data_IF_239397014109
#
_entry.id   IF_239397014109
#
_cell.length_a   1.000
_cell.length_b   1.000
_cell.length_c   1.000
_cell.angle_alpha   90.00
_cell.angle_beta   90.00
_cell.angle_gamma   90.00
#
_symmetry.space_group_name_H-M   'P 1'
#
loop_
_entity.id
_entity.type
_entity.pdbx_description
1 polymer ?
#
# COMPACT_ATOMS: atom_id res chain seq x y z
N UNK A 1 -21.69 -59.04 9.83
CA UNK A 1 -21.59 -57.95 11.29
C UNK A 1 -21.89 -56.93 10.77
N UNK A 2 -22.72 -56.44 11.37
CA UNK A 2 -22.98 -54.53 10.65
C UNK A 2 -22.04 -53.83 11.34
N UNK A 3 -21.43 -52.98 10.22
CA UNK A 3 -19.72 -52.27 10.47
C UNK A 3 -20.21 -50.85 11.05
N UNK A 4 -21.56 -50.00 10.76
CA UNK A 4 -22.51 -48.93 11.31
C UNK A 4 -21.76 -48.86 12.35
N UNK A 5 -21.95 -49.43 13.82
CA UNK A 5 -21.98 -49.06 14.74
C UNK A 5 -20.73 -48.97 15.29
N UNK A 6 -19.72 -49.30 14.80
CA UNK A 6 -18.09 -49.39 15.15
C UNK A 6 -17.93 -48.38 14.07
N UNK A 7 -17.69 -47.90 13.35
CA UNK A 7 -17.51 -46.87 12.47
C UNK A 7 -17.98 -45.16 13.24
N UNK A 8 -19.79 -45.60 13.97
CA UNK A 8 -20.21 -44.37 14.68
C UNK A 8 -19.43 -44.11 15.91
N UNK A 9 -18.55 -45.68 16.57
CA UNK A 9 -17.46 -45.01 17.70
C UNK A 9 -16.96 -44.23 17.49
N UNK A 10 -16.17 -44.97 16.58
CA UNK A 10 -14.56 -44.39 15.94
C UNK A 10 -14.79 -42.77 15.98
N UNK A 11 -15.77 -42.55 15.10
CA UNK A 11 -16.15 -40.97 14.96
C UNK A 11 -16.49 -40.21 15.96
N UNK A 12 -17.33 -40.76 17.31
CA UNK A 12 -17.42 -40.00 17.99
C UNK A 12 -16.07 -40.06 19.13
N UNK A 13 -15.06 -41.10 19.43
CA UNK A 13 -13.87 -40.61 19.64
C UNK A 13 -12.85 -40.06 19.08
N UNK A 14 -13.26 -40.27 17.72
CA UNK A 14 -12.30 -38.54 17.47
C UNK A 14 -12.96 -37.70 17.56
N UNK A 15 -13.93 -36.70 17.46
CA UNK A 15 -14.53 -35.57 17.79
C UNK A 15 -14.03 -35.65 19.14
N UNK A 16 -14.38 -36.30 20.05
CA UNK A 16 -13.77 -36.09 21.84
C UNK A 16 -11.78 -35.75 21.84
N UNK A 17 -11.53 -36.95 21.31
CA UNK A 17 -10.07 -36.64 20.93
C UNK A 17 -9.57 -34.92 20.32
N UNK A 18 -10.35 -34.63 19.55
CA UNK A 18 -9.99 -33.17 18.88
C UNK A 18 -10.73 -31.93 19.58
N UNK A 19 -11.72 -32.16 20.36
CA UNK A 19 -12.25 -31.11 21.15
C UNK A 19 -11.43 -30.89 22.67
N UNK A 20 -11.06 -32.22 23.19
CA UNK A 20 -9.95 -32.09 24.41
C UNK A 20 -8.49 -31.42 23.62
N UNK A 21 -7.99 -31.93 22.75
CA UNK A 21 -6.96 -31.36 22.23
C UNK A 21 -7.42 -29.68 21.66
N UNK A 22 -8.07 -29.56 21.41
CA UNK A 22 -8.55 -27.85 20.86
C UNK A 22 -9.03 -27.16 22.46
N UNK A 23 -9.38 -27.42 23.39
CA UNK A 23 -9.56 -26.97 24.77
C UNK A 23 -7.93 -26.61 25.35
N UNK A 24 -7.56 -27.75 25.30
CA UNK A 24 -5.74 -28.30 25.75
C UNK A 24 -5.35 -26.91 25.07
N UNK A 25 -5.06 -26.75 24.08
CA UNK A 25 -4.39 -25.77 22.39
C UNK A 25 -5.32 -24.23 23.52
N UNK A 26 -6.26 -24.10 23.16
CA UNK A 26 -6.62 -22.99 23.71
C UNK A 26 -6.58 -21.94 24.82
N UNK A 27 -6.26 -23.05 26.62
CA UNK A 27 -5.70 -22.63 27.24
C UNK A 27 -4.10 -22.35 27.55
N UNK A 28 -3.39 -23.10 26.30
CA UNK A 28 -2.13 -22.23 26.16
C UNK A 28 -1.80 -21.73 24.84
N UNK A 29 -2.85 -20.98 24.30
CA UNK A 29 -2.68 -20.06 23.38
C UNK A 29 -2.50 -18.68 24.14
N UNK A 30 -1.10 -18.48 24.37
CA UNK A 30 -0.64 -17.04 24.48
C UNK A 30 -1.48 -15.87 23.99
N UNK A 31 -2.60 -15.36 24.79
CA UNK A 31 -3.27 -14.03 24.06
C UNK A 31 -2.31 -12.83 23.75
N UNK A 32 -1.58 -12.93 22.63
CA UNK A 32 -0.35 -11.91 21.71
C UNK A 32 -1.50 -11.13 21.71
N UNK A 33 -2.90 -10.44 21.51
CA UNK A 33 -3.10 -9.23 21.94
C UNK A 33 -3.38 -8.14 22.76
N UNK A 34 -3.28 -9.02 24.25
CA UNK A 34 -2.98 -8.23 25.14
C UNK A 34 -2.13 -7.80 25.73
N UNK A 35 -0.95 -7.99 24.56
CA UNK A 35 0.61 -7.44 24.83
C UNK A 35 0.29 -5.70 24.89
N UNK A 36 1.19 -4.97 25.28
CA UNK A 36 1.02 -3.46 24.91
C UNK A 36 2.02 -3.56 23.48
N UNK A 37 1.43 -2.34 22.60
CA UNK A 37 2.42 -2.20 21.11
C UNK A 37 3.64 -1.70 21.49
N UNK A 38 4.72 -1.78 21.04
CA UNK A 38 5.83 -0.87 21.24
C UNK A 38 5.47 0.05 20.68
N UNK A 39 6.46 1.41 21.92
CA UNK A 39 6.43 2.76 21.17
C UNK A 39 6.70 3.12 19.72
N UNK A 40 5.94 3.38 19.28
CA UNK A 40 5.79 4.40 17.70
C UNK A 40 7.54 4.57 17.82
N UNK A 41 8.28 4.01 16.64
CA UNK A 41 9.72 4.55 16.35
C UNK A 41 9.38 5.31 15.58
N UNK A 42 9.46 6.66 15.42
CA UNK A 42 9.95 7.90 14.46
C UNK A 42 11.33 7.72 13.59
N UNK A 43 11.77 7.56 12.65
CA UNK A 43 12.61 7.96 11.90
C UNK A 43 12.71 8.75 11.79
N UNK A 44 13.73 9.96 12.13
CA UNK A 44 14.25 11.03 11.29
C UNK A 44 14.88 10.70 10.43
N UNK A 45 14.58 10.80 9.16
CA UNK A 45 15.26 11.15 7.85
C UNK A 45 15.71 12.14 7.66
N UNK A 46 17.03 11.80 7.28
CA UNK A 46 18.52 13.10 7.57
C UNK A 46 18.83 12.69 5.75
N UNK A 47 18.54 13.71 5.24
CA UNK A 47 18.90 13.77 3.57
C UNK A 47 19.10 15.26 3.40
N UNK A 48 20.04 15.35 1.97
CA UNK A 48 20.53 16.38 1.66
C UNK A 48 19.95 17.26 0.38
N UNK A 49 18.80 15.85 0.09
CA UNK A 49 17.97 16.28 -0.68
C UNK A 49 16.73 16.57 -0.19
N UNK A 50 15.95 17.57 -1.29
CA UNK A 50 14.61 18.27 -1.00
C UNK A 50 13.25 16.99 -0.19
N UNK A 51 12.66 17.38 0.81
CA UNK A 51 11.72 16.12 1.09
C UNK A 51 10.17 17.44 0.73
N UNK A 52 9.77 16.33 0.83
CA UNK A 52 7.84 17.32 0.56
C UNK A 52 6.98 16.43 1.93
N UNK A 53 6.12 16.57 2.79
CA UNK A 53 5.21 16.20 3.63
C UNK A 53 3.97 16.03 3.10
N UNK A 54 3.30 15.18 2.88
CA UNK A 54 2.20 15.28 2.17
C UNK A 54 1.40 14.75 3.47
N UNK A 55 0.22 15.37 3.74
CA UNK A 55 -1.20 15.24 4.44
C UNK A 55 -2.23 14.41 3.80
N UNK A 56 -2.07 13.19 3.85
CA UNK A 56 -3.26 12.27 2.93
C UNK A 56 -3.97 11.47 3.76
N UNK A 57 -4.42 12.23 5.02
CA UNK A 57 -5.51 11.57 6.11
C UNK A 57 -6.35 10.99 5.61
N UNK A 58 -7.65 11.93 4.67
CA UNK A 58 -8.69 11.84 4.52
C UNK A 58 -8.83 11.25 3.64
N UNK A 59 -10.16 10.00 4.08
CA UNK A 59 -10.20 8.84 3.21
C UNK A 59 -11.00 9.61 1.87
N UNK A 60 -11.33 11.03 1.51
CA UNK A 60 -12.24 10.74 0.06
C UNK A 60 -11.22 11.88 -0.53
N UNK A 61 -10.10 12.15 -0.27
CA UNK A 61 -9.53 13.28 -1.26
C UNK A 61 -8.45 12.82 -1.28
N UNK A 62 -7.85 13.31 -2.75
CA UNK A 62 -6.75 13.53 -2.81
C UNK A 62 -5.93 14.78 -2.85
N UNK A 63 -4.64 14.48 -2.44
CA UNK A 63 -4.04 15.12 -2.12
C UNK A 63 -2.68 15.26 -3.35
N UNK A 64 -2.82 16.35 -4.33
CA UNK A 64 -1.71 16.43 -5.65
C UNK A 64 -0.50 17.43 -5.08
N UNK A 65 0.88 16.38 -5.76
CA UNK A 65 1.84 17.39 -5.48
C UNK A 65 2.14 17.54 -7.15
N UNK A 66 3.06 19.00 -6.87
CA UNK A 66 3.44 19.23 -8.34
C UNK A 66 5.21 19.17 -7.97
N UNK A 67 6.11 18.50 -8.59
CA UNK A 67 7.65 18.59 -8.28
C UNK A 67 8.22 19.96 -8.64
N UNK A 68 7.77 19.90 -9.81
CA UNK A 68 7.87 21.42 -10.01
C UNK A 68 8.18 22.85 -9.36
N UNK A 69 7.17 22.79 -8.96
CA UNK A 69 6.55 24.00 -8.07
C UNK A 69 6.53 23.46 -6.35
N UNK A 70 6.59 22.37 -6.19
CA UNK A 70 6.45 21.90 -4.76
C UNK A 70 5.02 22.22 -4.57
N UNK A 71 4.58 22.66 -5.05
CA UNK A 71 2.86 22.91 -4.46
C UNK A 71 1.93 21.55 -4.27
N UNK A 72 1.30 21.72 -3.23
CA UNK A 72 0.19 20.76 -3.11
C UNK A 72 -1.40 21.18 -2.95
N UNK A 73 -1.91 20.62 -3.27
CA UNK A 73 -3.24 20.65 -3.71
C UNK A 73 -3.94 19.62 -3.28
N UNK A 74 -5.31 19.47 -2.53
CA UNK A 74 -6.12 18.62 -1.93
C UNK A 74 -7.17 19.26 -2.37
N UNK A 75 -8.06 17.91 -2.85
CA UNK A 75 -9.08 17.73 -3.81
C UNK A 75 -10.01 16.72 -3.43
N UNK A 76 -11.22 16.54 -3.29
CA UNK A 76 -12.23 15.83 -2.71
C UNK A 76 -12.36 14.83 -3.85
N UNK A 77 -12.56 13.57 -3.94
CA UNK A 77 -12.67 12.18 -4.59
C UNK A 77 -13.99 12.52 -5.40
N UNK A 78 -14.40 12.89 -5.22
CA UNK A 78 -16.74 13.19 -5.88
C UNK A 78 -15.66 14.56 -7.18
N UNK A 79 -14.65 15.51 -6.73
CA UNK A 79 -14.50 16.00 -7.29
C UNK A 79 -13.53 16.08 -8.32
N UNK A 80 -12.73 15.21 -8.22
CA UNK A 80 -11.54 14.50 -9.09
C UNK A 80 -11.78 14.25 -10.60
N UNK A 81 -12.84 14.48 -11.14
CA UNK A 81 -13.25 14.05 -12.37
C UNK A 81 -12.02 14.16 -13.55
N UNK A 82 -11.60 13.50 -14.41
CA UNK A 82 -10.75 13.30 -15.29
C UNK A 82 -10.46 14.72 -16.02
N UNK A 83 -11.31 15.21 -16.35
CA UNK A 83 -11.46 17.04 -16.73
C UNK A 83 -11.07 18.01 -15.84
N UNK A 84 -11.32 17.75 -14.61
CA UNK A 84 -10.86 18.65 -13.48
C UNK A 84 -9.06 17.92 -13.26
N UNK A 85 -9.02 17.29 -13.44
CA UNK A 85 -7.52 16.62 -12.70
C UNK A 85 -6.16 17.59 -14.23
N UNK A 86 -6.69 17.08 -15.62
CA UNK A 86 -6.72 17.76 -16.26
C UNK A 86 -6.46 19.43 -16.70
N UNK A 87 -6.44 20.04 -15.20
CA UNK A 87 -6.58 21.80 -16.03
C UNK A 87 -5.91 21.57 -14.62
N UNK A 88 -5.12 20.96 -14.13
CA UNK A 88 -4.17 21.24 -13.00
C UNK A 88 -2.51 20.64 -13.28
N UNK A 89 -2.23 21.33 -12.65
CA UNK A 89 -0.74 20.74 -12.52
C UNK A 89 -0.27 20.33 -11.47
N UNK A 90 0.15 18.94 -11.79
CA UNK A 90 0.64 17.81 -10.80
C UNK A 90 1.35 16.43 -11.55
N UNK A 91 1.99 15.92 -10.45
CA UNK A 91 2.77 14.94 -10.92
C UNK A 91 2.17 13.64 -10.32
N UNK A 92 2.10 13.70 -8.56
CA UNK A 92 1.57 11.98 -8.10
C UNK A 92 0.66 13.00 -7.26
N UNK A 93 -0.57 11.82 -7.10
CA UNK A 93 -1.95 11.98 -6.02
C UNK A 93 -1.62 10.87 -5.13
N UNK A 94 -2.03 11.44 -3.63
CA UNK A 94 -1.78 10.71 -2.78
C UNK A 94 -3.46 10.65 -2.22
N UNK A 95 -3.64 9.49 -1.97
CA UNK A 95 -4.85 9.28 -0.71
C UNK A 95 -4.22 7.72 0.16
N UNK A 96 -4.41 8.44 1.32
CA UNK A 96 -4.06 7.49 2.40
C UNK A 96 -2.75 6.78 2.12
N UNK A 97 -2.99 5.24 1.96
CA UNK A 97 -1.76 4.71 1.76
C UNK A 97 -1.56 4.69 -0.24
N UNK A 98 -2.32 4.83 -0.95
CA UNK A 98 -2.73 4.75 -2.47
C UNK A 98 -2.05 6.24 -3.36
N UNK A 99 -1.15 5.82 -3.84
CA UNK A 99 -0.21 6.48 -4.94
C UNK A 99 -0.84 6.65 -6.14
N UNK A 100 -0.99 7.50 -7.22
CA UNK A 100 -1.57 7.67 -8.82
C UNK A 100 -0.93 8.47 -9.40
N UNK A 101 -0.73 8.69 -10.69
CA UNK A 101 0.37 9.74 -11.19
C UNK A 101 -0.52 10.11 -12.41
N UNK A 102 -0.17 11.36 -12.50
CA UNK A 102 -0.75 12.41 -13.73
C UNK A 102 -0.79 11.45 -14.88
N UNK A 103 -0.85 10.12 -15.26
CA UNK A 103 -1.39 9.77 -16.68
C UNK A 103 -2.19 8.68 -16.81
N UNK A 104 -2.17 7.88 -18.20
CA UNK A 104 -3.06 6.62 -18.50
C UNK A 104 -4.21 6.96 -17.86
N UNK A 105 -4.90 5.76 -17.26
CA UNK A 105 -6.62 5.83 -16.56
C UNK A 105 -6.80 6.94 -15.75
N UNK A 106 -5.91 7.19 -14.98
CA UNK A 106 -5.84 9.07 -14.51
C UNK A 106 -6.25 10.00 -14.96
N UNK A 107 -5.00 10.39 -15.56
CA UNK A 107 -5.06 11.34 -16.95
C UNK A 107 -5.00 11.03 -18.36
N UNK A 108 -5.75 10.70 -19.24
CA UNK A 108 -5.02 10.42 -20.67
C UNK A 108 -4.41 11.52 -21.17
N UNK A 109 -3.96 12.98 -20.81
CA UNK A 109 -3.64 14.05 -21.12
C UNK A 109 -1.86 13.73 -20.85
N UNK A 110 -1.84 13.53 -19.68
CA UNK A 110 -0.96 13.06 -18.47
C UNK A 110 0.21 12.19 -18.99
N UNK A 111 0.91 12.07 -18.73
CA UNK A 111 2.07 11.45 -19.92
C UNK A 111 3.42 10.84 -18.29
N UNK A 112 3.20 11.14 -17.26
CA UNK A 112 4.02 10.46 -15.88
C UNK A 112 4.10 9.27 -15.79
N UNK A 113 5.05 8.30 -16.29
CA UNK A 113 5.66 7.43 -15.62
C UNK A 113 6.71 7.42 -14.68
N UNK A 114 6.42 5.78 -14.60
CA UNK A 114 7.17 4.90 -13.07
C UNK A 114 8.02 4.22 -13.13
N UNK A 115 8.84 4.01 -12.85
CA UNK A 115 9.76 2.77 -12.26
C UNK A 115 10.40 2.65 -10.82
N UNK A 116 9.78 0.69 -10.19
CA UNK A 116 10.27 0.91 -8.54
C UNK A 116 11.62 0.50 -9.31
N UNK A 117 12.81 0.73 -8.52
CA UNK A 117 13.81 0.40 -8.58
C UNK A 117 14.00 -0.65 -7.46
N UNK A 118 13.18 -0.79 -6.03
CA UNK A 118 13.11 -1.43 -5.48
C UNK A 118 13.97 -0.71 -4.28
N UNK A 119 14.67 -1.92 -2.86
CA UNK A 119 15.48 -1.15 -1.78
C UNK A 119 16.87 -1.10 -2.48
N UNK A 120 17.15 0.34 -3.50
CA UNK A 120 18.45 0.28 -3.43
C UNK A 120 18.94 1.78 -2.30
N UNK A 121 19.69 2.12 -2.29
CA UNK A 121 19.90 3.50 -2.01
C UNK A 121 19.98 4.48 -2.96
N UNK A 122 19.53 5.48 -2.65
CA UNK A 122 18.68 6.92 -3.67
C UNK A 122 20.02 7.41 -3.69
N UNK A 123 20.70 7.86 -2.77
CA UNK A 123 22.35 8.66 -3.51
C UNK A 123 22.88 7.87 -4.52
N UNK A 124 22.48 6.59 -4.93
CA UNK A 124 23.82 5.53 -5.34
C UNK A 124 22.74 5.87 -7.26
N UNK A 125 21.56 5.98 -7.15
CA UNK A 125 20.98 6.47 -8.51
C UNK A 125 21.24 7.76 -8.78
N UNK A 126 22.42 7.73 -10.01
CA UNK A 126 22.78 8.60 -10.66
C UNK A 126 22.34 9.10 -12.07
N UNK A 127 21.19 7.72 -12.75
CA UNK A 127 21.01 7.47 -14.07
C UNK A 127 19.43 7.37 -14.04
N UNK A 128 18.43 7.72 -15.07
CA UNK A 128 17.17 7.28 -14.63
C UNK A 128 17.08 6.39 -16.16
N UNK A 129 16.20 5.54 -15.93
CA UNK A 129 16.31 4.73 -17.00
C UNK A 129 15.36 5.33 -18.54
N UNK A 130 15.87 5.22 -19.86
CA UNK A 130 15.49 5.11 -20.75
C UNK A 130 13.49 4.82 -20.78
N UNK A 131 13.38 3.57 -20.71
CA UNK A 131 12.29 2.98 -20.72
C UNK A 131 11.71 2.18 -20.04
N UNK A 132 10.43 1.76 -19.96
CA UNK A 132 9.90 0.78 -19.04
C UNK A 132 9.07 1.52 -18.05
N UNK A 133 8.54 2.97 -18.18
CA UNK A 133 7.98 3.65 -17.34
C UNK A 133 6.82 2.72 -17.97
N UNK A 134 5.85 3.45 -16.41
CA UNK A 134 4.10 2.48 -16.06
C UNK A 134 3.37 3.71 -15.83
N UNK A 135 2.15 3.38 -16.41
CA UNK A 135 1.01 4.81 -16.04
C UNK A 135 -0.06 3.37 -15.55
N UNK A 136 -0.65 4.66 -14.97
CA UNK A 136 -1.80 4.46 -14.30
C UNK A 136 -3.05 3.46 -15.20
N UNK A 137 -3.14 2.11 -14.61
CA UNK A 137 -5.00 1.98 -15.31
C UNK A 137 -5.45 1.01 -14.13
N UNK A 138 -6.78 1.17 -14.80
CA UNK A 138 -7.87 0.54 -13.63
C UNK A 138 -7.84 -1.42 -13.70
N UNK A 139 -7.85 -1.46 -12.45
CA UNK A 139 -7.79 -2.88 -11.76
C UNK A 139 -8.94 -2.95 -10.96
N UNK A 140 -9.34 -3.82 -11.54
CA UNK A 140 -10.98 -4.23 -10.70
C UNK A 140 -11.74 -2.98 -10.10
N UNK A 141 -11.40 -2.38 -11.14
CA UNK A 141 -12.52 -0.82 -10.85
C UNK A 141 -12.06 0.43 -10.51
N UNK A 142 -10.69 0.31 -9.49
CA UNK A 142 -9.53 0.78 -9.06
C UNK A 142 -8.65 1.66 -9.38
N UNK A 143 -8.39 2.57 -10.05
CA UNK A 143 -7.46 3.68 -10.35
C UNK A 143 -5.72 3.03 -9.22
N UNK A 144 -5.13 2.20 -9.93
CA UNK A 144 -3.59 2.26 -9.52
C UNK A 144 -2.39 2.28 -10.34
N UNK A 145 -1.77 2.57 -9.63
CA UNK A 145 -0.19 1.91 -10.90
C UNK A 145 0.40 1.13 -9.71
N UNK A 146 0.88 0.24 -10.85
CA UNK A 146 1.71 -1.33 -10.14
C UNK A 146 3.05 -1.20 -9.51
N UNK A 147 3.67 0.00 -9.85
CA UNK A 147 4.70 -0.04 -9.33
C UNK A 147 4.99 0.76 -8.05
N UNK A 148 4.27 1.83 -7.90
CA UNK A 148 3.38 1.62 -6.35
C UNK A 148 2.98 0.81 -5.69
N UNK A 149 1.89 -0.47 -5.88
CA UNK A 149 1.50 -0.99 -5.25
C UNK A 149 2.32 -1.86 -4.49
N UNK A 150 1.91 -1.76 -3.31
CA UNK A 150 2.50 -2.57 -2.04
C UNK A 150 3.46 -1.66 -1.36
N UNK A 151 4.23 -0.41 -1.93
CA UNK A 151 5.59 0.36 -1.30
C UNK A 151 5.38 -0.03 0.42
N UNK A 152 4.12 -0.44 0.94
CA UNK A 152 4.63 -0.86 2.59
C UNK A 152 4.40 -2.27 2.41
N UNK A 153 4.69 -2.39 3.82
CA UNK A 153 4.27 -3.44 4.78
C UNK A 153 3.00 -3.13 5.13
N UNK A 154 2.32 -4.08 5.74
CA UNK A 154 0.98 -3.88 6.61
C UNK A 154 1.46 -4.89 7.88
N UNK A 155 1.28 -4.05 8.88
CA UNK A 155 1.60 -5.46 10.05
C UNK A 155 -0.35 -5.54 10.39
N UNK A 156 -0.90 -6.58 10.07
CA UNK A 156 -1.98 -6.73 10.86
C UNK A 156 -2.40 -6.55 12.18
N UNK A 157 -1.19 -7.03 12.78
CA UNK A 157 -1.27 -7.58 14.55
C UNK A 157 -1.48 -6.58 15.21
N UNK A 158 -0.56 -5.17 14.39
CA UNK A 158 -0.36 -3.63 15.05
C UNK A 158 -0.90 -2.61 14.87
N UNK A 159 -1.58 -2.89 13.72
CA UNK A 159 -2.03 -2.03 12.18
C UNK A 159 -0.60 -0.93 11.80
N UNK A 160 0.84 -1.54 11.61
CA UNK A 160 1.39 -0.73 11.52
C UNK A 160 2.31 -0.72 9.99
N UNK A 161 2.08 0.45 9.53
CA UNK A 161 2.79 0.59 8.02
C UNK A 161 4.11 1.04 7.95
N UNK A 162 4.85 0.33 7.02
CA UNK A 162 6.06 0.32 7.47
C UNK A 162 6.68 0.45 5.71
N UNK A 163 7.38 1.60 5.56
CA UNK A 163 7.81 1.73 3.97
C UNK A 163 8.65 0.77 3.75
N UNK A 164 8.76 -0.25 2.35
CA UNK A 164 9.61 -1.10 1.63
C UNK A 164 10.92 -0.54 1.87
N UNK A 165 11.13 1.07 1.95
CA UNK A 165 12.05 1.63 1.17
C UNK A 165 12.58 1.62 0.17
N UNK A 166 12.30 1.74 -0.99
CA UNK A 166 12.09 1.53 -2.34
C UNK A 166 12.63 3.03 -2.79
N UNK A 167 13.27 2.98 -4.02
CA UNK A 167 14.00 3.86 -4.75
C UNK A 167 12.66 3.82 -5.89
N UNK A 168 12.44 5.02 -6.13
CA UNK A 168 11.35 5.59 -7.39
C UNK A 168 11.74 6.23 -9.06
N UNK A 169 11.88 6.33 -9.99
CA UNK A 169 12.05 6.90 -10.94
C UNK A 169 10.61 7.78 -11.44
N UNK A 170 10.59 9.07 -11.23
CA UNK A 170 8.95 9.55 -11.83
C UNK A 170 9.83 10.31 -13.13
N UNK A 171 9.15 9.94 -14.61
CA UNK A 171 9.03 10.74 -15.19
C UNK A 171 8.00 11.38 -15.37
N UNK A 172 8.55 12.98 -15.50
CA UNK A 172 7.71 13.84 -15.27
C UNK A 172 7.52 13.99 -17.33
N UNK A 173 6.30 14.01 -17.62
CA UNK A 173 5.76 13.82 -18.93
C UNK A 173 5.22 14.89 -19.72
N UNK A 174 4.91 16.42 -18.71
CA UNK A 174 4.93 17.64 -19.55
C UNK A 174 5.68 18.12 -20.40
#
# INVERSE_FOLDING_TARGET
MNSTPKIFLMLLAATLIFHTALNYMIDNIQEFETVPLPPKKFKKISTQNPTIEVNAKENDSWTLVDFSTRKIKTINEKNASKRKLQNIEWDLGFSRTKIITNSGATNPLGKTGVINLGPVDFDSVNEAPQKGYIEDKLSFGNLVNKEFTGWYNYRTRTHNIESKNNVYVVKNGR
#
